data_IF_421075205654
#
_entry.id   IF_421075205654
#
_cell.length_a   1.000
_cell.length_b   1.000
_cell.length_c   1.000
_cell.angle_alpha   90.00
_cell.angle_beta   90.00
_cell.angle_gamma   90.00
#
_symmetry.space_group_name_H-M   'P 1'
#
loop_
_entity.id
_entity.type
_entity.pdbx_description
1 polymer ?
#
# COMPACT_ATOMS: atom_id res chain seq x y z
N UNK A 1 -36.96 -27.87 60.93
CA UNK A 1 -36.10 -27.00 60.59
C UNK A 1 -35.40 -27.58 58.88
N UNK A 2 -35.78 -27.14 57.93
CA UNK A 2 -35.06 -27.26 56.54
C UNK A 2 -34.08 -26.41 56.62
N UNK A 3 -32.98 -26.47 55.16
CA UNK A 3 -32.24 -26.21 54.74
C UNK A 3 -30.73 -26.19 54.80
N UNK A 4 -29.62 -26.12 54.10
CA UNK A 4 -29.43 -26.24 52.79
C UNK A 4 -28.67 -26.98 51.81
N UNK A 5 -28.68 -27.50 50.86
CA UNK A 5 -27.84 -27.99 50.11
C UNK A 5 -27.30 -26.90 49.30
N UNK A 6 -26.01 -26.54 48.79
CA UNK A 6 -26.28 -25.60 47.51
C UNK A 6 -24.65 -25.22 47.72
N UNK A 7 -23.73 -25.23 46.56
CA UNK A 7 -22.28 -24.57 46.56
C UNK A 7 -21.49 -24.93 45.73
N UNK A 8 -21.49 -26.04 44.92
CA UNK A 8 -20.64 -26.26 43.87
C UNK A 8 -20.07 -25.16 43.13
N UNK A 9 -18.65 -24.51 43.52
CA UNK A 9 -17.90 -23.23 42.42
C UNK A 9 -17.54 -23.51 41.46
N UNK A 10 -18.62 -23.38 40.60
CA UNK A 10 -17.97 -23.09 38.89
C UNK A 10 -17.11 -22.40 39.11
N UNK A 11 -15.80 -22.64 38.78
CA UNK A 11 -14.36 -22.19 38.05
C UNK A 11 -15.53 -21.83 36.60
N UNK A 12 -15.20 -20.23 37.10
CA UNK A 12 -15.28 -19.27 35.55
C UNK A 12 -14.09 -20.23 34.72
N UNK A 13 -13.87 -20.13 33.35
CA UNK A 13 -13.04 -20.48 32.39
C UNK A 13 -12.97 -19.20 32.00
N UNK A 14 -11.87 -18.45 31.83
CA UNK A 14 -11.04 -17.29 31.64
C UNK A 14 -10.83 -17.69 30.27
N UNK A 15 -11.66 -16.72 29.33
CA UNK A 15 -11.34 -17.05 28.14
C UNK A 15 -9.90 -17.29 27.40
N UNK A 16 -9.84 -18.28 26.30
CA UNK A 16 -8.64 -18.56 25.63
C UNK A 16 -8.80 -18.46 24.10
N UNK A 17 -9.70 -17.53 24.38
CA UNK A 17 -9.80 -17.41 22.02
C UNK A 17 -9.53 -16.11 22.12
N UNK A 18 -8.68 -15.05 22.80
CA UNK A 18 -8.26 -13.81 22.26
C UNK A 18 -6.53 -14.45 21.28
N UNK A 19 -5.79 -15.68 22.08
CA UNK A 19 -4.88 -15.48 21.67
C UNK A 19 -4.36 -15.91 20.24
N UNK A 20 -5.55 -16.95 19.38
CA UNK A 20 -5.70 -17.43 18.67
C UNK A 20 -5.50 -16.56 17.62
N UNK A 21 -6.57 -15.73 17.86
CA UNK A 21 -6.85 -14.09 17.21
C UNK A 21 -6.45 -13.57 16.37
N UNK A 22 -5.44 -13.04 17.42
CA UNK A 22 -4.30 -11.92 17.22
C UNK A 22 -3.51 -12.75 16.35
N UNK A 23 -2.67 -14.05 16.81
CA UNK A 23 -1.41 -15.08 16.14
C UNK A 23 -1.83 -14.52 14.62
N UNK A 24 -3.19 -14.87 14.36
CA UNK A 24 -3.61 -15.30 13.05
C UNK A 24 -4.23 -13.60 12.21
N UNK A 25 -4.23 -12.63 12.96
CA UNK A 25 -3.85 -11.63 12.21
C UNK A 25 -2.50 -10.63 11.95
N UNK A 26 -1.69 -11.34 13.40
CA UNK A 26 0.21 -11.06 13.19
C UNK A 26 0.42 -11.80 11.70
N UNK A 27 0.13 -12.43 11.21
CA UNK A 27 0.77 -13.60 10.04
C UNK A 27 -0.23 -13.03 8.66
N UNK A 28 -1.16 -12.28 9.15
CA UNK A 28 -1.81 -11.75 8.14
C UNK A 28 -1.59 -10.24 7.46
N UNK A 29 -1.15 -9.70 8.83
CA UNK A 29 -0.26 -8.51 8.90
C UNK A 29 1.01 -8.53 8.05
N UNK A 30 1.87 -9.45 8.67
CA UNK A 30 3.25 -10.07 7.60
C UNK A 30 3.52 -9.93 6.19
N UNK A 31 1.74 -10.95 6.02
CA UNK A 31 1.44 -11.14 4.58
C UNK A 31 0.86 -10.29 3.59
N UNK A 32 0.49 -9.08 4.47
CA UNK A 32 0.11 -7.61 3.86
C UNK A 32 1.20 -6.80 3.77
N UNK A 33 2.24 -6.59 4.50
CA UNK A 33 3.10 -5.23 4.48
C UNK A 33 4.29 -5.68 5.23
N UNK A 34 4.58 -6.97 5.66
CA UNK A 34 6.12 -7.56 6.19
C UNK A 34 6.09 -7.80 7.39
N UNK A 35 7.00 -7.78 7.97
CA UNK A 35 7.57 -7.84 9.55
C UNK A 35 7.83 -6.85 9.95
N UNK A 36 7.50 -6.33 11.25
CA UNK A 36 7.75 -5.71 12.15
C UNK A 36 6.87 -4.42 12.09
N UNK A 37 5.69 -4.24 11.39
CA UNK A 37 4.81 -3.22 11.17
C UNK A 37 4.45 -2.96 12.47
N UNK A 38 4.86 -3.41 13.37
CA UNK A 38 3.78 -2.84 15.34
C UNK A 38 2.93 -3.80 15.37
N UNK A 39 1.94 -3.51 16.58
CA UNK A 39 1.06 -4.39 16.73
C UNK A 39 -0.31 -4.40 16.22
N UNK A 40 -0.93 -5.03 15.99
CA UNK A 40 -2.50 -5.67 15.22
C UNK A 40 -3.25 -5.05 15.54
N UNK A 41 -3.68 -3.97 17.09
CA UNK A 41 -4.76 -3.13 17.28
C UNK A 41 -5.84 -3.54 16.90
N UNK A 42 -6.55 -2.03 15.88
CA UNK A 42 -7.88 -2.46 15.50
C UNK A 42 -8.32 -3.69 14.64
N UNK A 43 -6.73 -3.96 13.66
CA UNK A 43 -6.95 -5.22 12.88
C UNK A 43 -7.44 -6.20 12.72
N UNK A 44 -7.06 -6.66 14.63
CA UNK A 44 -7.69 -8.12 15.14
C UNK A 44 -9.28 -8.10 14.61
N UNK A 45 -10.10 -7.19 14.95
CA UNK A 45 -11.36 -6.94 14.42
C UNK A 45 -11.71 -7.48 13.10
N UNK A 46 -12.68 -8.11 12.53
CA UNK A 46 -13.02 -8.82 11.66
C UNK A 46 -12.82 -8.00 10.18
N UNK A 47 -13.28 -6.95 10.48
CA UNK A 47 -13.15 -6.35 9.01
C UNK A 47 -11.48 -5.39 9.26
N UNK A 48 -10.84 -5.50 9.99
CA UNK A 48 -9.65 -5.00 9.86
C UNK A 48 -8.78 -6.56 9.33
N UNK A 49 -8.70 -7.95 9.93
CA UNK A 49 -8.29 -9.22 9.26
C UNK A 49 -8.79 -9.45 8.13
N UNK A 50 -10.33 -9.14 7.40
CA UNK A 50 -10.58 -8.63 5.82
C UNK A 50 -9.47 -8.20 5.11
N UNK A 51 -9.30 -6.95 5.30
CA UNK A 51 -8.81 -5.96 4.94
C UNK A 51 -7.14 -6.51 4.44
N UNK A 52 -6.29 -7.14 6.06
CA UNK A 52 -5.21 -7.27 5.67
C UNK A 52 -5.16 -8.57 4.51
N UNK A 53 -6.34 -9.82 4.87
CA UNK A 53 -6.26 -10.74 3.71
C UNK A 53 -6.07 -10.20 2.61
N UNK A 54 -7.22 -8.91 1.94
CA UNK A 54 -7.42 -8.45 0.70
C UNK A 54 -6.22 -7.81 0.00
N UNK A 55 -5.28 -7.05 0.87
CA UNK A 55 -3.96 -6.51 0.87
C UNK A 55 -2.92 -7.66 0.29
N UNK A 56 -3.10 -8.61 1.05
CA UNK A 56 -2.34 -9.46 1.01
C UNK A 56 -2.25 -10.56 -0.62
N UNK A 57 -3.88 -10.56 -1.00
CA UNK A 57 -3.92 -11.17 -1.97
C UNK A 57 -3.52 -10.19 -3.50
N UNK A 58 -4.44 -8.83 -3.24
CA UNK A 58 -3.90 -7.88 -4.50
C UNK A 58 -2.08 -7.81 -4.16
N UNK A 59 -1.31 -7.79 -3.55
CA UNK A 59 0.06 -7.83 -3.08
C UNK A 59 0.77 -8.90 -4.00
N UNK A 60 0.26 -10.58 -4.00
CA UNK A 60 0.45 -11.34 -4.88
C UNK A 60 -0.20 -11.42 -6.38
N UNK A 61 -0.47 -10.64 -6.59
CA UNK A 61 -1.71 -10.21 -8.17
C UNK A 61 -2.65 -11.12 -7.85
N UNK A 62 -3.40 -11.68 -7.09
CA UNK A 62 -4.62 -12.04 -7.19
C UNK A 62 -5.69 -11.34 -7.27
N UNK A 63 -6.10 -10.37 -8.26
CA UNK A 63 -6.79 -9.28 -8.17
C UNK A 63 -8.60 -9.34 -7.70
N UNK A 64 -9.01 -10.73 -8.66
CA UNK A 64 -10.35 -10.88 -8.27
C UNK A 64 -10.99 -11.61 -6.79
N UNK A 65 -9.67 -12.12 -6.16
CA UNK A 65 -10.04 -12.95 -4.77
C UNK A 65 -9.69 -11.80 -4.13
N UNK A 66 -8.49 -10.82 -4.05
CA UNK A 66 -8.68 -9.32 -3.30
C UNK A 66 -9.55 -8.57 -3.64
N UNK A 67 -10.69 -8.63 -4.73
CA UNK A 67 -11.65 -7.82 -4.48
C UNK A 67 -12.92 -8.45 -4.57
N UNK A 68 -13.09 -9.80 -4.19
CA UNK A 68 -13.97 -10.49 -3.63
C UNK A 68 -13.91 -9.98 -1.93
N UNK A 69 -12.89 -10.17 -1.53
CA UNK A 69 -12.31 -9.74 0.03
C UNK A 69 -12.97 -8.44 0.55
N UNK A 70 -11.99 -7.44 -0.42
CA UNK A 70 -12.26 -5.83 -0.20
C UNK A 70 -13.99 -5.65 -0.04
N UNK A 71 -14.81 -6.23 -0.97
CA UNK A 71 -15.86 -5.82 -0.84
C UNK A 71 -16.91 -6.12 0.06
N UNK A 72 -16.37 -7.23 1.02
CA UNK A 72 -16.86 -7.78 2.24
C UNK A 72 -16.75 -6.56 3.42
N UNK A 73 -15.99 -5.64 3.14
CA UNK A 73 -15.63 -4.30 3.88
C UNK A 73 -16.22 -3.00 3.51
N UNK A 74 -17.11 -3.13 4.20
CA UNK A 74 -18.31 -1.92 3.56
C UNK A 74 -18.44 -1.17 4.62
N UNK A 75 -17.85 -1.40 5.97
CA UNK A 75 -18.31 -0.70 7.03
C UNK A 75 -17.06 -0.81 8.06
N UNK A 76 -17.55 0.10 9.06
CA UNK A 76 -16.38 0.40 9.85
C UNK A 76 -14.96 1.34 10.23
N UNK A 77 -14.40 0.92 10.70
CA UNK A 77 -12.52 1.95 10.43
C UNK A 77 -11.86 1.35 9.23
N UNK A 78 -12.17 0.57 8.71
CA UNK A 78 -11.72 -0.38 7.21
C UNK A 78 -12.09 -0.01 5.81
N UNK A 79 -13.27 0.60 6.36
CA UNK A 79 -14.12 0.99 4.85
C UNK A 79 -13.61 1.18 3.86
N UNK A 80 -12.85 2.56 5.00
CA UNK A 80 -11.96 3.40 3.94
C UNK A 80 -10.74 2.97 3.57
N UNK A 81 -10.31 1.85 3.78
CA UNK A 81 -8.93 1.68 3.31
C UNK A 81 -9.42 0.19 2.51
N UNK A 82 -10.31 -0.57 2.28
CA UNK A 82 -10.46 -1.51 1.72
C UNK A 82 -11.39 -0.53 0.09
N UNK A 83 -11.73 0.38 0.01
CA UNK A 83 -11.97 1.26 -1.19
C UNK A 83 -10.30 1.95 -1.74
N UNK A 84 -9.34 2.35 -0.58
CA UNK A 84 -8.11 2.37 -1.27
C UNK A 84 -7.23 1.16 -1.90
N UNK A 85 -8.12 0.13 -1.36
CA UNK A 85 -7.80 -1.15 -2.18
C UNK A 85 -7.91 -1.32 -3.29
N UNK A 86 -9.52 -1.34 -3.34
CA UNK A 86 -10.08 -0.84 -4.77
C UNK A 86 -9.40 -0.03 -5.90
N UNK A 87 -9.45 1.02 -5.57
CA UNK A 87 -8.60 2.20 -6.24
C UNK A 87 -7.50 1.81 -6.80
N UNK A 88 -6.54 1.36 -5.91
CA UNK A 88 -5.40 0.89 -6.23
C UNK A 88 -5.26 -0.28 -6.98
N UNK A 89 -6.02 -1.14 -6.92
CA UNK A 89 -6.18 -2.35 -7.80
C UNK A 89 -6.45 -2.08 -9.37
N UNK A 90 -7.74 -1.16 -9.32
CA UNK A 90 -7.88 -0.23 -10.48
C UNK A 90 -6.58 0.47 -11.65
N UNK A 91 -6.10 1.53 -10.31
CA UNK A 91 -5.09 2.15 -11.19
C UNK A 91 -4.08 1.30 -11.38
N UNK A 92 -3.57 0.26 -10.82
CA UNK A 92 -2.23 -0.80 -11.35
C UNK A 92 -2.88 -1.58 -12.55
N UNK A 93 -3.83 -1.04 -13.05
CA UNK A 93 -4.87 -1.71 -14.59
C UNK A 93 -4.85 -0.75 -14.94
N UNK A 94 -4.20 0.46 -14.81
CA UNK A 94 -4.00 1.72 -15.98
C UNK A 94 -5.65 2.58 -15.91
N UNK A 95 -6.36 2.08 -15.34
CA UNK A 95 -7.97 2.75 -15.00
C UNK A 95 -7.98 4.09 -13.90
N UNK A 96 -7.01 4.78 -14.02
CA UNK A 96 -6.94 6.03 -13.36
C UNK A 96 -8.26 6.56 -13.03
N UNK A 97 -9.24 6.67 -13.96
CA UNK A 97 -10.26 7.34 -14.31
C UNK A 97 -11.59 7.13 -13.45
N UNK A 98 -11.23 5.77 -13.28
CA UNK A 98 -12.38 5.09 -12.46
C UNK A 98 -12.18 4.83 -11.08
N UNK A 99 -10.60 4.51 -10.95
CA UNK A 99 -9.91 4.56 -9.43
C UNK A 99 -10.37 5.78 -8.63
N UNK A 100 -10.25 7.11 -9.53
CA UNK A 100 -11.08 8.21 -8.78
C UNK A 100 -12.20 8.13 -7.47
N UNK A 101 -13.06 7.11 -8.20
CA UNK A 101 -14.86 7.26 -7.90
C UNK A 101 -14.38 6.20 -6.32
N UNK A 102 -13.62 5.32 -6.28
CA UNK A 102 -13.46 5.02 -5.18
C UNK A 102 -12.17 5.37 -3.57
N UNK A 103 -11.31 6.09 -4.30
CA UNK A 103 -10.66 6.74 -3.59
C UNK A 103 -11.66 8.07 -2.96
N UNK A 104 -12.61 8.47 -3.88
CA UNK A 104 -12.93 10.27 -3.32
C UNK A 104 -14.15 9.35 -2.35
N UNK A 105 -14.86 7.87 -2.29
CA UNK A 105 -15.67 7.44 -1.36
C UNK A 105 -14.64 7.16 -0.21
N UNK A 106 -13.52 6.75 -0.41
CA UNK A 106 -12.33 6.58 0.66
C UNK A 106 -12.33 7.92 1.85
N UNK A 107 -12.30 8.51 0.91
CA UNK A 107 -11.78 10.08 1.79
C UNK A 107 -13.11 10.73 2.52
N UNK A 108 -14.70 10.66 2.18
CA UNK A 108 -15.40 11.17 2.60
C UNK A 108 -15.71 9.97 4.10
N UNK A 109 -15.39 8.44 3.70
CA UNK A 109 -15.32 7.86 4.57
C UNK A 109 -14.56 7.81 5.85
N UNK A 110 -13.16 8.28 5.57
CA UNK A 110 -12.29 8.76 6.40
C UNK A 110 -12.54 10.08 6.96
N UNK A 111 -12.80 10.77 6.25
CA UNK A 111 -13.56 11.79 7.06
C UNK A 111 -14.39 12.19 8.41
N UNK A 112 -15.34 11.61 7.98
CA UNK A 112 -16.72 10.70 8.62
C UNK A 112 -16.42 9.47 10.13
N UNK A 113 -15.34 9.07 9.93
CA UNK A 113 -14.54 8.52 11.25
C UNK A 113 -14.61 9.76 12.43
N UNK A 114 -15.02 9.08 13.59
CA UNK A 114 -15.05 9.51 14.60
C UNK A 114 -13.20 9.93 15.06
N UNK A 115 -12.62 10.90 15.71
CA UNK A 115 -11.64 10.72 15.45
C UNK A 115 -10.89 10.08 17.04
N UNK A 116 -10.14 8.74 16.32
CA UNK A 116 -9.33 8.12 17.26
C UNK A 116 -7.65 9.05 17.50
N UNK A 117 -7.74 9.12 18.96
CA UNK A 117 -6.10 9.92 18.65
C UNK A 117 -4.99 8.69 18.83
N UNK A 118 -5.48 7.50 19.16
CA UNK A 118 -4.22 6.69 19.15
C UNK A 118 -3.68 5.79 18.35
N UNK A 119 -3.95 5.59 17.06
CA UNK A 119 -3.56 5.23 16.19
C UNK A 119 -3.15 5.48 15.01
N UNK A 120 -2.80 6.71 14.49
CA UNK A 120 -3.18 7.62 13.57
C UNK A 120 -3.56 7.01 12.45
N UNK A 121 -4.35 6.19 12.26
CA UNK A 121 -4.99 5.31 11.53
C UNK A 121 -6.33 6.44 10.95
N UNK A 122 -6.95 7.40 10.82
CA UNK A 122 -7.48 8.34 10.51
C UNK A 122 -7.12 9.11 9.65
N UNK A 123 -5.39 9.78 10.25
CA UNK A 123 -5.06 10.56 9.14
C UNK A 123 -4.21 9.66 7.88
N UNK A 124 -3.66 8.28 8.63
CA UNK A 124 -3.00 7.32 7.17
C UNK A 124 -4.41 7.25 6.16
N UNK A 125 -5.33 7.05 6.70
CA UNK A 125 -6.84 6.74 5.50
C UNK A 125 -7.07 8.12 5.06
N UNK A 126 -7.35 9.22 5.47
CA UNK A 126 -7.12 10.31 5.09
C UNK A 126 -6.10 10.88 3.76
N UNK A 127 -4.92 10.45 4.14
CA UNK A 127 -3.49 10.44 3.04
C UNK A 127 -3.43 9.60 2.24
N UNK A 128 -4.18 8.34 2.11
CA UNK A 128 -3.95 6.90 1.74
C UNK A 128 -5.16 7.59 0.35
N UNK A 129 -6.05 7.65 0.83
CA UNK A 129 -7.03 8.12 -0.33
C UNK A 129 -7.05 9.82 -0.90
N UNK A 130 -6.05 10.84 -0.31
CA UNK A 130 -5.75 12.05 -0.81
C UNK A 130 -4.58 11.88 -1.85
N UNK A 131 -3.69 10.95 -1.79
CA UNK A 131 -2.68 10.44 -2.41
C UNK A 131 -2.90 9.44 -3.46
N UNK A 132 -3.70 8.89 -3.19
CA UNK A 132 -4.62 7.48 -4.63
C UNK A 132 -5.49 8.77 -5.60
N UNK A 133 -5.97 10.10 -4.82
CA UNK A 133 -7.05 10.96 -6.04
C UNK A 133 -5.39 11.53 -6.70
N UNK A 134 -4.64 12.23 -6.02
CA UNK A 134 -3.26 12.50 -6.46
C UNK A 134 -2.70 11.55 -7.81
N UNK A 135 -2.64 10.28 -7.43
CA UNK A 135 -1.91 9.09 -8.59
C UNK A 135 -3.24 9.23 -9.77
N UNK A 136 -4.22 9.18 -9.36
CA UNK A 136 -5.20 9.36 -10.61
C UNK A 136 -5.17 10.50 -11.52
N UNK A 137 -5.12 11.96 -10.83
CA UNK A 137 -4.79 13.22 -11.42
C UNK A 137 -3.45 13.08 -12.58
N UNK A 138 -2.60 12.41 -11.71
CA UNK A 138 -1.55 11.86 -12.45
C UNK A 138 -1.23 11.34 -13.27
N UNK A 139 -2.12 10.30 -13.31
CA UNK A 139 -2.29 8.78 -14.40
C UNK A 139 -2.76 9.48 -15.55
N UNK A 140 -3.68 10.66 -15.60
CA UNK A 140 -4.59 11.15 -16.67
C UNK A 140 -3.96 12.38 -17.02
N UNK A 141 -2.88 13.05 -16.64
CA UNK A 141 -2.22 13.87 -17.19
C UNK A 141 -2.22 15.26 -16.67
N UNK A 142 -2.99 14.92 -15.46
CA UNK A 142 -3.31 16.55 -14.85
C UNK A 142 -2.30 17.35 -13.81
N UNK A 143 -1.26 17.27 -14.00
CA UNK A 143 -0.07 17.57 -13.07
C UNK A 143 -0.39 18.30 -12.05
N UNK A 144 -0.85 19.63 -12.50
CA UNK A 144 -1.27 20.53 -11.28
C UNK A 144 -2.11 20.31 -10.34
N UNK A 145 -3.64 19.20 -10.76
CA UNK A 145 -4.33 18.36 -9.85
C UNK A 145 -3.26 17.89 -8.88
N UNK A 146 -2.60 17.19 -9.61
CA UNK A 146 -2.13 15.99 -8.65
C UNK A 146 -1.18 16.45 -7.77
N UNK A 147 -0.09 17.77 -7.78
CA UNK A 147 0.40 18.56 -7.05
C UNK A 147 -0.30 19.49 -5.42
N UNK A 148 -1.55 19.90 -6.23
CA UNK A 148 -2.27 20.55 -5.57
C UNK A 148 -3.25 19.03 -4.35
N UNK A 149 -3.60 17.75 -4.94
CA UNK A 149 -3.84 16.74 -3.60
C UNK A 149 -2.55 16.29 -2.93
N UNK A 150 -1.23 16.26 -3.66
CA UNK A 150 -0.44 16.19 -2.44
C UNK A 150 0.28 17.20 -1.61
N UNK A 151 -0.15 18.40 -2.00
CA UNK A 151 0.07 19.34 -0.40
C UNK A 151 -1.11 19.14 -0.04
N UNK A 152 -2.40 19.07 0.13
CA UNK A 152 -3.23 18.55 0.59
C UNK A 152 -3.28 17.51 1.90
N UNK A 153 -2.66 16.20 0.85
CA UNK A 153 -2.07 15.29 1.74
C UNK A 153 -0.69 15.98 3.47
N UNK A 154 -0.29 16.79 2.24
CA UNK A 154 0.67 17.34 3.40
C UNK A 154 -0.42 18.07 4.85
N UNK A 155 -1.21 18.51 4.12
CA UNK A 155 -1.70 19.33 5.67
C UNK A 155 -2.63 18.85 6.07
N UNK A 156 -2.82 16.96 6.07
CA UNK A 156 -3.37 15.74 7.19
C UNK A 156 -2.15 15.12 7.56
N UNK A 157 -1.08 15.13 7.28
CA UNK A 157 0.26 14.76 8.09
C UNK A 157 0.26 15.17 9.15
N UNK A 158 0.59 16.94 8.84
CA UNK A 158 0.95 18.33 9.68
C UNK A 158 -0.32 18.41 11.09
N UNK A 159 -1.91 18.37 10.30
CA UNK A 159 -2.51 18.48 11.47
C UNK A 159 -2.64 17.19 12.72
N UNK A 160 -2.21 16.25 12.26
CA UNK A 160 -1.48 14.85 13.37
C UNK A 160 -0.18 15.57 14.25
N UNK A 161 1.02 15.95 13.89
CA UNK A 161 1.61 17.03 14.70
C UNK A 161 1.32 17.96 15.94
N UNK A 162 0.25 18.50 15.05
CA UNK A 162 -0.42 19.54 16.32
C UNK A 162 -1.07 18.96 16.92
N UNK A 163 -1.50 18.02 17.24
CA UNK A 163 -2.28 16.78 18.52
C UNK A 163 -1.34 16.41 19.28
N UNK A 164 -1.64 16.89 20.62
CA UNK A 164 -0.27 16.09 21.60
C UNK A 164 -0.57 14.98 22.20
N UNK A 165 0.07 13.97 21.58
CA UNK A 165 -0.27 12.30 22.02
C UNK A 165 1.37 12.36 22.22
N UNK A 166 1.47 11.96 23.68
CA UNK A 166 2.89 11.85 23.81
C UNK A 166 4.24 10.93 22.92
N UNK A 167 4.81 11.22 22.46
CA UNK A 167 5.87 10.68 22.03
C UNK A 167 6.44 9.48 22.17
N UNK A 168 5.66 8.04 22.93
CA UNK A 168 6.68 7.25 23.60
C UNK A 168 6.21 5.80 23.20
N UNK A 169 5.44 5.80 22.26
CA UNK A 169 5.16 4.32 21.32
C UNK A 169 5.06 5.00 19.87
N UNK A 170 6.23 4.47 19.06
CA UNK A 170 6.37 3.90 17.63
C UNK A 170 5.16 3.64 16.82
N UNK A 171 4.45 4.66 15.82
CA UNK A 171 3.01 4.45 15.34
C UNK A 171 3.72 3.17 14.74
N UNK A 172 2.43 2.42 14.24
CA UNK A 172 2.86 1.35 13.26
C UNK A 172 3.04 1.20 11.87
N UNK A 173 4.02 0.83 11.89
CA UNK A 173 3.93 0.83 9.74
C UNK A 173 2.89 0.78 9.25
N UNK A 174 1.67 0.13 9.28
CA UNK A 174 0.54 -0.20 8.45
C UNK A 174 -0.56 1.71 8.63
N UNK A 175 0.09 2.28 9.62
CA UNK A 175 -0.48 3.18 9.43
C UNK A 175 -0.23 4.76 8.34
N UNK A 176 0.53 5.74 9.69
CA UNK A 176 0.97 7.00 9.03
C UNK A 176 2.05 6.81 8.27
N UNK A 177 3.37 6.16 8.88
CA UNK A 177 4.19 5.69 8.10
C UNK A 177 4.49 5.29 6.62
N UNK A 178 3.83 4.42 6.79
CA UNK A 178 3.59 4.43 4.95
C UNK A 178 2.80 4.87 4.41
N UNK A 179 1.86 5.59 4.63
CA UNK A 179 1.05 6.98 4.20
C UNK A 179 1.93 7.47 3.79
N UNK A 180 2.75 8.27 4.39
CA UNK A 180 4.40 9.00 3.94
C UNK A 180 4.83 8.66 2.99
N UNK A 181 5.11 7.24 2.83
CA UNK A 181 6.11 6.48 2.28
C UNK A 181 5.18 6.52 0.78
N UNK A 182 4.24 6.25 0.77
CA UNK A 182 2.89 6.37 -0.62
C UNK A 182 2.84 7.68 -1.19
N UNK A 183 2.52 8.78 -0.06
CA UNK A 183 2.65 10.38 -0.26
C UNK A 183 4.07 10.66 -1.97
N UNK A 184 4.91 10.01 -1.05
CA UNK A 184 6.82 10.36 -1.54
C UNK A 184 6.49 9.55 -2.81
N UNK A 185 6.42 8.48 -2.88
CA UNK A 185 6.07 8.07 -3.67
C UNK A 185 5.34 8.56 -5.32
N UNK A 186 4.63 9.58 -4.77
CA UNK A 186 3.99 9.59 -6.02
C UNK A 186 4.24 10.83 -6.62
N UNK A 187 4.71 12.03 -5.41
CA UNK A 187 5.55 13.34 -5.42
C UNK A 187 6.81 13.03 -6.71
N UNK A 188 7.54 11.63 -6.16
CA UNK A 188 8.61 11.41 -7.03
C UNK A 188 7.98 11.38 -8.55
N UNK A 189 7.16 9.87 -8.77
CA UNK A 189 6.39 9.64 -10.01
C UNK A 189 5.86 11.37 -10.70
N UNK A 190 4.81 12.73 -9.74
CA UNK A 190 5.05 13.72 -10.49
C UNK A 190 6.09 14.50 -10.77
N UNK A 191 7.38 14.35 -10.79
CA UNK A 191 8.09 15.06 -10.78
C UNK A 191 9.15 13.77 -12.28
N UNK A 192 8.99 13.20 -12.19
CA UNK A 192 9.13 12.22 -13.37
C UNK A 192 8.27 12.43 -14.61
N UNK A 193 7.22 12.51 -14.56
CA UNK A 193 6.10 12.44 -15.41
C UNK A 193 5.65 13.82 -16.26
N UNK A 194 5.86 15.26 -14.83
CA UNK A 194 5.85 16.70 -15.53
C UNK A 194 7.10 16.66 -16.10
N UNK A 195 8.18 15.88 -16.34
CA UNK A 195 9.78 16.52 -16.97
C UNK A 195 10.56 17.48 -15.94
N UNK A 196 10.59 16.99 -14.00
CA UNK A 196 10.72 17.90 -13.53
C UNK A 196 12.40 17.08 -13.59
N UNK A 197 13.00 16.67 -14.55
CA UNK A 197 14.48 16.04 -14.37
C UNK A 197 15.37 16.50 -12.80
N UNK A 198 15.05 18.35 -12.65
CA UNK A 198 15.85 17.95 -11.09
C UNK A 198 14.65 17.52 -9.74
N UNK A 199 13.87 17.46 -9.42
CA UNK A 199 12.88 16.99 -8.49
C UNK A 199 13.05 15.90 -8.60
N UNK A 200 13.16 14.90 -10.26
CA UNK A 200 13.05 13.30 -9.66
C UNK A 200 14.69 13.16 -9.62
N UNK A 201 15.90 14.01 -9.73
CA UNK A 201 16.77 13.83 -8.96
C UNK A 201 17.04 13.83 -8.14
N UNK A 202 16.32 14.75 -7.35
CA UNK A 202 16.58 14.88 -5.72
C UNK A 202 15.30 13.80 -4.79
N UNK A 203 14.24 13.05 -5.79
CA UNK A 203 13.59 12.19 -5.34
C UNK A 203 14.27 11.04 -4.96
N UNK A 204 15.06 10.47 -5.63
CA UNK A 204 16.03 9.28 -5.41
C UNK A 204 16.82 8.58 -4.15
N UNK A 205 17.34 9.92 -3.67
CA UNK A 205 17.78 10.11 -2.22
C UNK A 205 17.15 10.50 -1.23
N UNK A 206 15.98 10.64 -1.61
CA UNK A 206 15.07 10.53 -0.38
C UNK A 206 14.47 9.62 -0.30
N UNK A 207 13.82 8.38 -0.95
CA UNK A 207 12.81 7.74 -0.87
C UNK A 207 14.36 6.51 -0.61
N UNK A 208 15.44 6.38 -1.38
CA UNK A 208 16.52 5.30 -0.40
C UNK A 208 16.33 5.71 1.12
N UNK A 209 16.31 7.26 1.77
CA UNK A 209 16.41 7.31 2.65
C UNK A 209 15.11 6.74 3.65
N UNK A 210 14.15 6.75 3.16
CA UNK A 210 12.86 6.23 3.25
C UNK A 210 12.67 4.49 3.38
N UNK A 211 13.81 4.14 2.83
CA UNK A 211 13.27 2.41 1.76
C UNK A 211 12.82 1.71 3.60
N UNK A 212 12.03 1.07 3.74
CA UNK A 212 11.62 0.59 4.59
C UNK A 212 12.25 -1.10 5.23
N UNK A 213 12.95 -1.42 4.24
CA UNK A 213 14.41 -2.25 4.49
C UNK A 213 13.54 -3.55 3.98
N UNK A 214 14.08 -5.18 3.98
CA UNK A 214 14.31 -5.74 3.94
C UNK A 214 12.78 -6.82 4.31
N UNK A 215 12.56 -6.23 5.51
CA UNK A 215 11.28 -7.03 6.52
C UNK A 215 9.87 -6.41 6.14
N UNK A 216 10.07 -5.68 4.65
CA UNK A 216 9.00 -4.70 4.03
C UNK A 216 9.04 -5.37 2.59
N UNK A 217 8.85 -6.22 1.99
CA UNK A 217 9.47 -6.34 0.73
C UNK A 217 8.29 -5.65 -0.42
N UNK A 218 7.49 -5.76 0.17
CA UNK A 218 6.28 -4.89 -0.77
C UNK A 218 6.73 -3.62 -0.95
N UNK A 219 7.08 -2.58 -0.17
CA UNK A 219 7.19 -1.72 -0.21
C UNK A 219 8.41 -1.02 -0.32
N UNK A 220 9.28 -1.69 -0.12
CA UNK A 220 10.73 -1.65 -0.51
C UNK A 220 10.96 -1.67 -2.17
N UNK A 221 10.29 -3.09 -2.81
CA UNK A 221 10.43 -3.58 -4.12
C UNK A 221 9.50 -2.05 -4.73
N UNK A 222 8.53 -1.66 -4.42
CA UNK A 222 7.92 -0.46 -5.37
C UNK A 222 8.42 0.72 -4.93
N UNK A 223 9.65 1.28 -3.55
CA UNK A 223 10.48 2.17 -3.64
C UNK A 223 11.60 1.91 -4.41
N UNK A 224 12.11 0.64 -4.70
CA UNK A 224 13.69 0.80 -5.21
C UNK A 224 12.84 0.97 -6.94
N UNK A 225 11.57 0.57 -7.50
CA UNK A 225 11.32 0.77 -8.65
C UNK A 225 10.57 2.39 -9.19
N UNK A 226 10.64 3.01 -8.28
CA UNK A 226 9.87 4.24 -8.24
C UNK A 226 11.76 4.97 -8.29
N UNK A 227 12.31 5.03 -7.52
CA UNK A 227 13.56 5.69 -7.49
C UNK A 227 14.48 5.16 -8.90
N UNK A 228 14.14 3.82 -9.35
CA UNK A 228 15.03 3.47 -10.67
C UNK A 228 14.13 4.37 -12.18
N UNK A 229 12.87 5.10 -11.70
CA UNK A 229 12.40 5.71 -12.79
C UNK A 229 12.94 7.34 -12.37
N UNK A 230 12.82 7.58 -11.25
CA UNK A 230 13.50 9.11 -11.13
C UNK A 230 14.80 9.02 -11.78
N UNK A 231 16.01 8.14 -11.17
CA UNK A 231 16.71 8.08 -11.59
C UNK A 231 17.34 7.95 -13.38
N UNK A 232 16.65 7.46 -13.64
CA UNK A 232 16.13 7.39 -15.29
C UNK A 232 15.52 8.65 -15.31
N UNK A 233 14.83 9.57 -15.18
CA UNK A 233 14.41 10.56 -15.94
C UNK A 233 15.54 11.76 -15.27
N UNK A 234 16.24 11.48 -14.33
CA UNK A 234 17.07 12.83 -14.16
C UNK A 234 18.81 12.19 -14.61
N UNK A 235 18.77 11.19 -15.99
CA UNK A 235 19.58 10.61 -16.74
C UNK A 235 20.84 9.54 -15.71
N UNK A 236 20.31 9.16 -14.95
CA UNK A 236 21.37 8.46 -14.40
C UNK A 236 21.26 6.82 -14.29
N UNK A 237 21.45 6.48 -15.68
CA UNK A 237 21.03 5.37 -16.65
C UNK A 237 21.38 3.92 -15.53
N UNK A 238 22.75 3.93 -14.79
CA UNK A 238 23.30 3.12 -14.47
C UNK A 238 22.80 2.82 -12.84
N UNK A 239 22.22 3.60 -12.28
CA UNK A 239 21.65 3.74 -11.37
C UNK A 239 20.30 3.38 -11.23
N UNK A 240 19.34 3.62 -12.55
CA UNK A 240 18.45 3.25 -12.63
C UNK A 240 18.36 1.47 -13.29
N UNK A 241 19.33 1.04 -13.92
CA UNK A 241 19.66 0.05 -13.79
C UNK A 241 19.53 -1.15 -12.67
N UNK A 242 20.70 -0.68 -12.08
CA UNK A 242 20.68 -1.32 -10.75
C UNK A 242 19.57 -1.26 -9.72
N UNK A 243 18.74 -0.26 -9.49
CA UNK A 243 17.72 -0.13 -8.38
C UNK A 243 16.00 -0.90 -8.95
N UNK A 244 16.14 -0.69 -10.30
CA UNK A 244 14.84 -1.74 -10.43
C UNK A 244 15.45 -3.18 -10.85
N UNK A 245 16.71 -3.27 -11.22
CA UNK A 245 16.91 -4.65 -10.95
C UNK A 245 17.25 -5.31 -9.49
N UNK A 246 17.31 -4.61 -8.56
CA UNK A 246 17.22 -5.03 -6.64
C UNK A 246 16.01 -5.04 -7.01
N UNK A 247 14.67 -3.91 -7.26
CA UNK A 247 13.71 -3.98 -6.78
C UNK A 247 12.58 -5.31 -7.58
N UNK A 248 13.31 -5.59 -8.48
CA UNK A 248 12.61 -7.19 -9.43
C UNK A 248 12.68 -8.24 -8.90
N UNK A 249 14.36 -8.28 -8.48
CA UNK A 249 14.62 -9.32 -7.28
C UNK A 249 13.91 -9.59 -6.34
N UNK A 250 13.91 -8.75 -5.65
CA UNK A 250 13.05 -8.82 -4.30
C UNK A 250 11.48 -8.93 -4.67
N UNK A 251 10.86 -8.38 -5.29
CA UNK A 251 9.24 -8.92 -5.92
C UNK A 251 9.05 -9.68 -6.60
N UNK A 252 10.06 -10.75 -6.92
CA UNK A 252 10.35 -12.21 -7.43
C UNK A 252 10.51 -13.13 -6.05
N UNK A 253 11.62 -12.69 -5.51
CA UNK A 253 11.40 -13.85 -4.26
C UNK A 253 10.14 -13.83 -3.30
N UNK A 254 9.65 -11.98 -3.06
CA UNK A 254 8.59 -12.30 -2.57
C UNK A 254 7.41 -12.59 -3.20
N UNK A 255 6.90 -12.93 -4.39
CA UNK A 255 5.83 -13.45 -4.71
C UNK A 255 4.90 -12.52 -5.14
N UNK A 256 5.65 -11.76 -5.47
CA UNK A 256 5.01 -9.85 -6.01
C UNK A 256 4.27 -9.55 -7.21
N UNK A 257 3.76 -10.55 -7.48
CA UNK A 257 4.14 -10.55 -9.15
C UNK A 257 3.28 -9.24 -9.85
N UNK A 258 2.52 -8.13 -9.55
CA UNK A 258 2.00 -7.09 -10.33
C UNK A 258 3.75 -6.14 -10.23
N UNK A 259 4.14 -6.46 -9.20
CA UNK A 259 5.44 -5.22 -8.91
C UNK A 259 7.09 -5.99 -9.82
N UNK A 260 7.04 -7.93 -9.89
CA UNK A 260 7.61 -8.09 -10.62
C UNK A 260 7.43 -7.52 -12.01
N UNK A 261 5.78 -7.98 -12.57
CA UNK A 261 5.68 -7.40 -13.77
C UNK A 261 6.65 -5.81 -14.06
N UNK A 262 5.91 -5.15 -13.47
CA UNK A 262 6.50 -3.67 -13.63
C UNK A 262 7.91 -3.25 -13.67
N UNK A 263 8.86 -4.34 -12.72
CA UNK A 263 9.98 -4.65 -12.92
C UNK A 263 10.33 -5.27 -14.22
N UNK A 264 10.03 -5.56 -14.92
CA UNK A 264 10.58 -6.69 -16.06
C UNK A 264 10.08 -5.33 -17.02
N UNK A 265 8.87 -5.17 -17.21
CA UNK A 265 8.58 -3.87 -18.27
C UNK A 265 9.84 -2.93 -18.11
N UNK A 266 9.88 -2.38 -17.03
CA UNK A 266 11.05 -1.45 -17.08
C UNK A 266 12.51 -1.54 -17.52
N UNK A 267 13.18 -2.65 -16.59
CA UNK A 267 14.50 -3.27 -17.53
C UNK A 267 14.01 -3.65 -19.23
N UNK A 268 12.91 -4.29 -19.64
CA UNK A 268 13.21 -4.31 -21.33
C UNK A 268 13.45 -3.10 -22.06
N UNK A 269 13.04 -1.43 -20.95
CA UNK A 269 13.57 -0.63 -21.67
C UNK A 269 14.66 0.10 -21.72
N UNK A 270 15.43 -0.63 -20.53
CA UNK A 270 16.59 0.15 -19.66
C UNK A 270 17.88 -0.70 -20.47
N UNK A 271 17.10 -2.25 -20.61
CA UNK A 271 18.48 -3.15 -21.02
C UNK A 271 18.82 -3.17 -22.34
N UNK A 272 20.34 -3.55 -22.94
CA UNK A 272 20.69 -4.21 -24.35
C UNK A 272 19.61 -4.77 -25.09
N UNK A 273 19.85 -5.21 -26.34
CA UNK A 273 18.75 -5.72 -27.22
C UNK A 273 18.35 -6.74 -26.99
N UNK A 274 19.48 -7.67 -26.37
CA UNK A 274 19.05 -8.84 -25.92
C UNK A 274 18.37 -9.39 -24.84
N UNK A 275 19.04 -8.99 -23.86
CA UNK A 275 18.49 -8.64 -22.40
C UNK A 275 17.20 -8.28 -22.23
N UNK A 276 17.04 -6.86 -22.85
CA UNK A 276 15.18 -6.29 -23.30
C UNK A 276 14.21 -6.94 -23.89
N UNK A 277 15.31 -7.92 -25.02
CA UNK A 277 13.49 -8.90 -25.40
C UNK A 277 13.43 -10.14 -24.56
N UNK A 278 14.25 -10.77 -23.26
CA UNK A 278 14.03 -11.39 -22.39
C UNK A 278 13.11 -10.99 -21.67
N UNK A 279 13.09 -9.63 -21.23
CA UNK A 279 12.85 -9.07 -20.18
C UNK A 279 11.12 -8.93 -20.35
N UNK A 280 10.73 -8.52 -21.61
CA UNK A 280 9.76 -8.53 -22.36
C UNK A 280 8.89 -9.89 -22.73
N UNK A 281 9.43 -11.04 -22.81
CA UNK A 281 8.90 -12.18 -22.66
C UNK A 281 8.02 -12.41 -21.31
N UNK A 282 9.05 -11.95 -20.19
CA UNK A 282 8.80 -12.17 -18.85
C UNK A 282 7.84 -11.31 -18.42
N UNK A 283 7.42 -10.10 -18.88
CA UNK A 283 6.80 -8.94 -18.72
C UNK A 283 5.32 -9.92 -19.24
N UNK A 284 5.62 -10.10 -20.72
CA UNK A 284 4.02 -10.65 -21.00
C UNK A 284 3.38 -12.10 -20.76
N UNK A 285 4.65 -13.18 -19.63
CA UNK A 285 3.99 -13.81 -19.30
C UNK A 285 3.05 -13.65 -17.71
N UNK A 286 3.74 -12.90 -17.10
CA UNK A 286 2.74 -11.93 -16.09
C UNK A 286 2.28 -11.65 -16.19
N UNK A 287 2.17 -10.80 -17.40
CA UNK A 287 0.88 -10.09 -17.08
C UNK A 287 -0.52 -11.26 -17.89
N UNK A 288 -0.43 -12.19 -18.61
CA UNK A 288 -1.01 -13.20 -18.94
C UNK A 288 -1.29 -13.73 -17.34
N UNK A 289 -0.61 -14.07 -16.37
CA UNK A 289 -0.86 -14.52 -15.62
C UNK A 289 -1.98 -13.39 -14.34
N UNK A 290 -1.64 -12.06 -14.49
CA UNK A 290 -1.90 -11.41 -13.70
C UNK A 290 -3.44 -11.12 -14.33
N UNK A 291 -4.07 -11.30 -15.49
CA UNK A 291 -5.20 -11.29 -16.41
C UNK A 291 -6.12 -12.39 -15.74
N UNK A 292 -5.55 -13.44 -15.92
CA UNK A 292 -6.25 -14.42 -15.17
C UNK A 292 -6.33 -14.71 -13.62
N UNK A 293 -5.91 -14.07 -13.16
CA UNK A 293 -6.04 -13.88 -11.65
C UNK A 293 -7.08 -12.52 -11.23
N UNK A 294 -7.14 -11.51 -12.69
CA UNK A 294 -8.50 -10.75 -12.57
C UNK A 294 -8.30 -9.36 -12.53
N UNK A 295 -6.77 -9.03 -13.11
CA UNK A 295 -6.77 -7.52 -13.62
C UNK A 295 -7.18 -7.44 -14.98
N UNK A 296 -8.15 -5.83 -14.75
CA UNK A 296 -8.78 -5.99 -16.13
C UNK A 296 -7.90 -4.64 -16.55
N UNK A 297 -6.38 -5.19 -16.92
CA UNK A 297 -5.53 -4.06 -17.75
C UNK A 297 -6.02 -2.91 -19.16
N UNK A 298 -6.06 -2.12 -18.71
CA UNK A 298 -6.76 -1.06 -20.33
C UNK A 298 -5.50 -1.40 -21.35
N UNK A 299 -5.77 -2.45 -22.33
CA UNK A 299 -5.33 -2.58 -23.78
C UNK A 299 -4.21 -1.39 -23.73
N UNK A 300 -2.89 -1.34 -23.73
CA UNK A 300 -1.90 -0.54 -24.23
C UNK A 300 -2.14 0.86 -25.01
#
# INVERSE_FOLDING_TARGET
MEHHCGGCKTRKVKSLETGHSDAATEVLLAAAFGADCGPVGPLAAPGGAAWLRAVALAGAGRFAAARTVAASVGDGPFAAAARCLEASMLRQSGRHRTATGPDGAALALAAAQPGEPASGLRTALMVDATVGLAADALGTGRYPLSARLLARADEHLAAQCDGSAPASVPEPWWTVPRARLRRDWVAAELAVYSGDAAGAGAAVPALLAADPGESRPRHRAKTLLIAGAAAMASGDGERAEALVGKAYHVATEAGLNPLRWAGAKMMSGLSGAGQGAQMSRVAAALESEWIRDGADLAGV
#
